data_IF_087918636893
#
_entry.id   IF_087918636893
#
_cell.length_a   1.000
_cell.length_b   1.000
_cell.length_c   1.000
_cell.angle_alpha   90.00
_cell.angle_beta   90.00
_cell.angle_gamma   90.00
#
_symmetry.space_group_name_H-M   'P 1'
#
loop_
_entity.id
_entity.type
_entity.pdbx_description
1 polymer ?
#
# COMPACT_ATOMS: atom_id res chain seq x y z
N UNK A 1 4.08 -25.72 -11.05
CA UNK A 1 5.05 -26.74 -10.18
C UNK A 1 6.28 -26.17 -9.58
N UNK A 2 6.50 -26.75 -8.30
CA UNK A 2 7.42 -25.81 -7.71
C UNK A 2 8.57 -26.38 -8.67
N UNK A 3 9.82 -25.39 -8.39
CA UNK A 3 10.88 -25.48 -9.29
C UNK A 3 11.65 -26.36 -8.57
N UNK A 4 12.75 -27.43 -8.14
CA UNK A 4 13.49 -28.45 -7.51
C UNK A 4 15.02 -27.82 -7.29
N UNK A 5 15.49 -27.47 -6.51
CA UNK A 5 17.12 -27.19 -6.60
C UNK A 5 17.85 -27.99 -7.88
N UNK A 6 18.80 -27.10 -8.22
CA UNK A 6 19.40 -27.55 -9.41
C UNK A 6 18.83 -27.46 -10.81
N UNK A 7 17.16 -26.79 -10.70
CA UNK A 7 16.54 -26.94 -11.89
C UNK A 7 17.23 -25.15 -12.67
N UNK A 8 17.36 -24.65 -14.15
CA UNK A 8 17.37 -23.57 -14.69
C UNK A 8 16.84 -23.03 -15.51
N UNK A 9 16.87 -22.09 -15.09
CA UNK A 9 15.40 -20.98 -15.73
C UNK A 9 17.09 -19.92 -16.38
N UNK A 10 17.00 -20.44 -17.87
CA UNK A 10 18.01 -19.78 -18.45
C UNK A 10 19.69 -20.19 -17.81
N UNK A 11 20.26 -18.82 -17.40
CA UNK A 11 21.35 -18.80 -16.91
C UNK A 11 21.58 -18.91 -15.43
N UNK A 12 20.16 -18.57 -15.06
CA UNK A 12 20.26 -19.31 -13.32
C UNK A 12 19.76 -20.01 -12.77
N UNK A 13 20.59 -20.52 -12.03
CA UNK A 13 20.33 -22.19 -11.23
C UNK A 13 19.64 -22.01 -9.91
N UNK A 14 18.25 -22.68 -9.84
CA UNK A 14 17.93 -22.70 -8.38
C UNK A 14 18.32 -23.29 -7.41
N UNK A 15 18.55 -22.43 -5.98
CA UNK A 15 19.48 -23.14 -5.09
C UNK A 15 18.08 -23.46 -4.03
N UNK A 16 17.50 -22.78 -3.50
CA UNK A 16 16.35 -23.05 -2.99
C UNK A 16 15.23 -21.92 -2.85
N UNK A 17 13.80 -22.13 -2.61
CA UNK A 17 12.64 -21.29 -2.22
C UNK A 17 13.18 -20.59 -1.01
N UNK A 18 12.45 -19.39 -1.55
CA UNK A 18 12.20 -17.82 -0.61
C UNK A 18 10.88 -17.83 0.12
N UNK A 19 9.73 -18.27 -0.74
CA UNK A 19 8.62 -18.15 -0.09
C UNK A 19 7.59 -18.33 -1.50
N UNK A 20 6.19 -18.66 -1.30
CA UNK A 20 5.29 -18.84 -2.41
C UNK A 20 3.96 -17.90 -1.37
N UNK A 21 3.49 -17.12 -2.61
CA UNK A 21 1.92 -16.40 -2.69
C UNK A 21 1.66 -15.97 -3.49
N UNK A 22 0.28 -15.18 -3.54
CA UNK A 22 -0.33 -15.03 -4.70
C UNK A 22 -0.16 -14.38 -5.77
N UNK A 23 1.44 -13.99 -5.88
CA UNK A 23 1.73 -13.39 -7.33
C UNK A 23 2.96 -14.04 -7.19
N UNK A 24 3.26 -15.81 -7.23
CA UNK A 24 3.96 -16.57 -7.77
C UNK A 24 4.42 -17.26 -6.64
N UNK A 25 6.05 -17.97 -7.15
CA UNK A 25 6.90 -18.72 -6.14
C UNK A 25 8.27 -17.90 -6.09
N UNK A 26 9.23 -17.62 -5.56
CA UNK A 26 10.71 -16.84 -5.19
C UNK A 26 11.04 -17.67 -5.07
N UNK A 27 12.51 -17.72 -5.73
CA UNK A 27 13.75 -18.84 -5.22
C UNK A 27 15.21 -17.72 -4.95
N UNK A 28 15.96 -18.46 -4.34
CA UNK A 28 16.86 -17.94 -4.29
C UNK A 28 17.71 -19.36 -5.55
N UNK A 29 18.15 -17.87 -6.18
CA UNK A 29 19.36 -18.79 -7.35
C UNK A 29 20.89 -18.49 -7.57
N UNK A 30 21.21 -18.80 -8.53
CA UNK A 30 22.90 -18.45 -8.89
C UNK A 30 22.61 -17.80 -10.43
N UNK A 31 23.01 -17.00 -10.61
CA UNK A 31 23.50 -15.99 -11.90
C UNK A 31 24.39 -16.93 -12.33
N UNK A 32 24.88 -17.89 -13.40
CA UNK A 32 25.76 -18.52 -13.61
C UNK A 32 26.63 -18.00 -14.26
N UNK A 33 26.77 -16.86 -15.04
CA UNK A 33 27.37 -16.06 -15.95
C UNK A 33 28.04 -14.72 -15.10
N UNK A 34 27.21 -14.54 -14.21
CA UNK A 34 27.93 -13.49 -13.23
C UNK A 34 29.00 -13.96 -11.64
N UNK A 35 28.37 -15.02 -11.42
CA UNK A 35 28.63 -15.52 -10.60
C UNK A 35 28.25 -14.95 -8.93
N UNK A 36 27.04 -14.44 -8.85
CA UNK A 36 26.26 -13.63 -8.10
C UNK A 36 24.82 -13.92 -7.41
N UNK A 37 24.22 -14.13 -6.24
CA UNK A 37 23.24 -14.35 -6.09
C UNK A 37 22.04 -13.49 -6.53
N UNK A 38 21.06 -14.45 -6.74
CA UNK A 38 20.01 -13.25 -7.23
C UNK A 38 18.13 -14.09 -6.55
N UNK A 39 17.98 -13.40 -6.53
CA UNK A 39 16.04 -13.69 -6.57
C UNK A 39 15.71 -13.61 -7.51
N UNK A 40 14.77 -15.11 -8.06
CA UNK A 40 13.94 -15.42 -9.48
C UNK A 40 12.57 -15.42 -8.83
N UNK A 41 11.89 -14.72 -9.22
CA UNK A 41 10.31 -14.57 -9.11
C UNK A 41 9.69 -15.40 -10.07
N UNK A 42 9.01 -16.43 -9.98
CA UNK A 42 7.74 -17.16 -10.84
C UNK A 42 6.97 -16.75 -11.08
N UNK A 43 6.50 -16.09 -12.16
CA UNK A 43 4.84 -15.98 -12.18
C UNK A 43 3.79 -17.12 -12.64
N UNK A 44 2.93 -17.15 -12.01
CA UNK A 44 1.42 -18.18 -12.10
C UNK A 44 1.07 -18.07 -13.58
N UNK A 45 0.86 -19.36 -13.75
CA UNK A 45 0.29 -19.39 -15.16
C UNK A 45 -0.79 -18.75 -15.85
N UNK A 46 -2.03 -18.69 -14.88
CA UNK A 46 -2.99 -17.64 -15.30
C UNK A 46 -2.51 -16.19 -15.31
N UNK A 47 -1.44 -15.32 -15.13
CA UNK A 47 -0.80 -14.52 -16.12
C UNK A 47 -0.53 -14.47 -17.28
N UNK A 48 0.02 -15.79 -17.87
CA UNK A 48 0.40 -15.98 -19.19
C UNK A 48 -1.11 -16.38 -19.80
N UNK A 49 -1.69 -16.29 -19.29
CA UNK A 49 -2.78 -16.29 -20.33
C UNK A 49 -4.23 -15.46 -21.06
N UNK A 50 -3.41 -14.37 -20.78
CA UNK A 50 -4.17 -12.85 -21.05
C UNK A 50 -2.71 -11.97 -21.66
N UNK A 51 -2.95 -11.93 -23.39
CA UNK A 51 -1.61 -11.12 -24.13
C UNK A 51 -2.09 -9.75 -23.42
N UNK A 52 -3.03 -8.83 -23.21
CA UNK A 52 -3.02 -7.81 -22.81
C UNK A 52 -2.54 -7.40 -21.21
N UNK A 53 -2.58 -8.09 -20.32
CA UNK A 53 -2.50 -8.43 -19.06
C UNK A 53 -0.29 -8.17 -18.90
N UNK A 54 -0.13 -8.97 -20.15
CA UNK A 54 1.31 -9.49 -20.21
C UNK A 54 2.16 -8.36 -20.64
N UNK A 55 1.71 -7.62 -21.66
CA UNK A 55 2.12 -6.23 -22.64
C UNK A 55 2.02 -5.76 -21.85
N UNK A 56 0.81 -5.29 -21.02
CA UNK A 56 1.11 -3.93 -19.54
C UNK A 56 2.12 -4.39 -18.77
N UNK A 57 2.45 -5.52 -17.92
CA UNK A 57 2.89 -6.38 -16.87
C UNK A 57 4.65 -5.99 -17.23
N UNK A 58 5.02 -6.87 -18.92
CA UNK A 58 6.24 -6.28 -19.30
C UNK A 58 6.62 -4.39 -19.42
N UNK A 59 5.20 -3.83 -19.70
CA UNK A 59 6.12 -2.17 -19.65
C UNK A 59 5.98 -1.57 -18.46
N UNK A 60 5.13 -2.27 -17.67
CA UNK A 60 5.41 -1.39 -16.13
C UNK A 60 6.72 -1.94 -15.44
N UNK A 61 7.13 -3.51 -16.03
CA UNK A 61 8.22 -4.10 -15.14
C UNK A 61 9.36 -3.60 -16.13
N UNK A 62 9.24 -3.12 -16.90
CA UNK A 62 10.72 -2.55 -18.03
C UNK A 62 10.67 -0.59 -17.06
N UNK A 63 9.50 -0.45 -16.88
CA UNK A 63 9.22 1.25 -16.41
C UNK A 63 9.94 1.09 -14.98
N UNK A 64 9.67 0.20 -14.10
CA UNK A 64 10.18 -0.13 -12.83
C UNK A 64 12.19 -0.63 -12.55
N UNK A 65 12.19 -1.77 -13.86
CA UNK A 65 14.22 -1.84 -14.03
C UNK A 65 14.58 -0.63 -14.40
N UNK A 66 14.01 0.50 -14.84
CA UNK A 66 14.60 1.55 -15.05
C UNK A 66 14.73 2.69 -13.85
N UNK A 67 14.39 1.92 -12.95
CA UNK A 67 14.06 2.58 -11.21
C UNK A 67 15.82 1.78 -10.48
N UNK A 68 17.31 3.18 -10.65
CA UNK A 68 17.82 2.64 -9.87
C UNK A 68 18.25 3.88 -8.46
N UNK A 69 17.75 3.20 -6.97
CA UNK A 69 17.85 3.87 -6.21
C UNK A 69 17.63 2.77 -4.80
N UNK A 70 18.78 3.01 -3.90
CA UNK A 70 19.16 2.27 -2.72
C UNK A 70 17.87 1.74 -1.89
N UNK A 71 16.97 2.28 -1.80
CA UNK A 71 15.34 1.63 -1.57
C UNK A 71 14.25 1.25 -2.07
N UNK A 72 15.19 0.71 -3.16
CA UNK A 72 13.51 0.34 -4.32
C UNK A 72 14.62 -1.32 -4.36
N UNK A 73 13.88 -2.36 -5.03
CA UNK A 73 14.90 -3.56 -4.99
C UNK A 73 14.93 -3.46 -6.48
N UNK A 74 16.32 -3.93 -6.68
CA UNK A 74 16.62 -3.72 -8.53
C UNK A 74 16.00 -4.49 -8.74
N UNK A 75 15.42 -4.78 -10.55
CA UNK A 75 15.40 -5.45 -11.26
C UNK A 75 16.33 -5.67 -12.12
N UNK A 76 17.20 -6.98 -12.47
CA UNK A 76 18.11 -7.29 -12.96
C UNK A 76 17.61 -7.76 -14.28
N UNK A 77 16.48 -8.58 -14.71
CA UNK A 77 16.31 -9.16 -15.50
C UNK A 77 15.01 -9.92 -16.25
N UNK A 78 14.46 -9.93 -16.85
CA UNK A 78 13.03 -10.79 -16.82
C UNK A 78 13.43 -11.58 -18.28
N UNK A 79 13.05 -12.81 -18.11
CA UNK A 79 12.64 -13.81 -18.86
C UNK A 79 11.53 -14.73 -18.96
N UNK A 80 11.84 -15.99 -20.22
CA UNK A 80 10.62 -17.07 -20.52
C UNK A 80 11.77 -17.91 -20.41
N UNK A 81 11.18 -19.05 -20.40
CA UNK A 81 11.83 -20.58 -20.41
C UNK A 81 10.66 -21.57 -19.92
N UNK A 82 10.70 -22.64 -21.48
CA UNK A 82 9.76 -23.59 -21.39
C UNK A 82 7.92 -22.92 -20.64
N UNK A 83 8.00 -22.11 -20.99
CA UNK A 83 6.70 -20.92 -20.95
C UNK A 83 6.29 -20.89 -20.00
N UNK A 84 7.28 -20.60 -18.72
CA UNK A 84 7.82 -20.13 -17.33
C UNK A 84 8.27 -19.05 -17.76
N UNK A 85 7.73 -17.87 -17.45
CA UNK A 85 8.14 -16.56 -17.07
C UNK A 85 8.43 -15.67 -15.55
N UNK A 86 9.75 -15.31 -15.47
CA UNK A 86 10.26 -15.04 -14.15
C UNK A 86 11.16 -13.37 -14.74
N UNK A 87 10.69 -13.41 -12.86
CA UNK A 87 11.90 -11.69 -12.62
C UNK A 87 12.95 -12.03 -12.39
N UNK A 88 14.05 -11.62 -12.58
CA UNK A 88 15.36 -11.53 -11.66
C UNK A 88 15.64 -10.35 -10.77
N UNK A 89 15.32 -10.68 -9.70
CA UNK A 89 15.76 -9.01 -8.72
C UNK A 89 17.11 -9.74 -7.88
N UNK A 90 17.69 -8.33 -7.01
CA UNK A 90 18.72 -8.50 -6.36
C UNK A 90 18.37 -9.61 -5.33
N UNK A 91 19.13 -10.04 -4.36
CA UNK A 91 18.91 -11.52 -3.50
C UNK A 91 18.83 -10.40 -2.40
N UNK A 92 17.93 -10.56 -1.23
CA UNK A 92 17.99 -9.73 -0.01
C UNK A 92 18.07 -10.44 1.51
N UNK A 93 18.74 -10.06 2.00
CA UNK A 93 18.96 -10.57 3.13
C UNK A 93 18.58 -9.56 4.50
N UNK A 94 17.22 -10.51 5.26
CA UNK A 94 16.54 -9.68 5.93
C UNK A 94 15.48 -10.33 6.39
N UNK A 95 14.25 -9.29 6.43
CA UNK A 95 12.55 -9.63 6.99
C UNK A 95 11.85 -8.67 6.19
N UNK A 96 10.82 -8.78 6.27
CA UNK A 96 9.38 -7.98 5.70
C UNK A 96 9.53 -6.94 6.85
N UNK A 97 8.97 -5.80 6.73
CA UNK A 97 8.29 -4.88 7.88
C UNK A 97 7.04 -5.44 8.54
N UNK A 98 6.29 -6.14 7.73
CA UNK A 98 5.04 -7.26 8.35
C UNK A 98 6.02 -8.02 9.53
N UNK A 99 7.17 -9.03 9.43
CA UNK A 99 7.35 -10.08 10.40
C UNK A 99 8.42 -9.02 11.40
N UNK A 100 8.95 -7.81 11.17
CA UNK A 100 9.25 -7.06 12.58
C UNK A 100 8.04 -6.20 13.22
N UNK A 101 7.07 -6.44 12.93
CA UNK A 101 5.70 -5.61 13.16
C UNK A 101 5.07 -6.90 14.20
N UNK A 102 4.98 -8.52 13.66
CA UNK A 102 4.51 -9.28 14.42
C UNK A 102 5.28 -9.19 15.73
N UNK A 103 6.47 -8.21 16.47
CA UNK A 103 6.48 -8.15 17.26
C UNK A 103 6.45 -7.02 18.17
N UNK A 104 5.40 -6.80 17.41
CA UNK A 104 4.62 -5.21 18.27
C UNK A 104 5.01 -3.63 17.03
N UNK A 105 5.29 -2.63 17.98
CA UNK A 105 5.31 -1.29 17.52
C UNK A 105 6.88 -1.03 17.46
N UNK A 106 7.29 -0.58 16.59
CA UNK A 106 8.61 0.27 16.04
C UNK A 106 9.21 0.82 16.91
N UNK A 107 10.58 1.25 17.39
CA UNK A 107 10.76 2.25 18.40
C UNK A 107 10.88 3.53 17.29
N UNK A 108 10.26 4.86 17.69
CA UNK A 108 9.41 6.30 17.13
C UNK A 108 10.80 6.03 16.32
N UNK A 109 12.21 6.18 16.59
CA UNK A 109 13.36 6.51 15.85
C UNK A 109 13.66 5.88 14.22
N UNK A 110 13.19 4.46 14.89
CA UNK A 110 13.91 3.70 13.57
C UNK A 110 12.40 3.85 12.91
N UNK A 111 11.18 3.68 13.35
CA UNK A 111 9.56 4.06 12.42
C UNK A 111 10.34 5.11 11.25
N UNK A 112 10.50 6.40 12.00
CA UNK A 112 10.59 7.42 11.38
C UNK A 112 11.66 7.22 10.23
N UNK A 113 13.07 6.54 10.91
CA UNK A 113 14.34 6.48 9.63
C UNK A 113 13.56 5.43 8.43
N UNK A 114 12.75 4.34 9.30
CA UNK A 114 12.38 3.15 7.85
C UNK A 114 11.30 4.30 7.03
N UNK A 115 10.23 5.30 8.11
CA UNK A 115 9.11 6.23 6.98
C UNK A 115 9.77 6.98 5.98
N UNK A 116 11.32 7.62 6.25
CA UNK A 116 12.37 8.55 5.17
C UNK A 116 12.50 7.48 4.19
N UNK A 117 13.29 6.67 4.34
CA UNK A 117 13.77 5.55 3.30
C UNK A 117 12.93 5.62 2.61
N UNK A 118 11.66 5.48 3.04
CA UNK A 118 10.33 4.60 1.84
C UNK A 118 9.69 5.82 1.00
N UNK A 119 9.47 6.94 1.96
CA UNK A 119 9.07 8.31 1.25
C UNK A 119 10.41 8.39 -0.04
N UNK A 120 11.56 8.18 0.27
CA UNK A 120 12.73 8.43 -0.96
C UNK A 120 12.60 7.86 -1.73
N UNK A 121 12.57 6.35 -1.95
CA UNK A 121 12.32 5.47 -2.57
C UNK A 121 11.00 5.39 -3.44
N UNK A 122 9.92 6.54 -2.44
CA UNK A 122 8.67 6.72 -3.74
C UNK A 122 9.17 8.07 -4.36
N UNK A 123 9.54 8.74 -3.81
CA UNK A 123 10.13 10.35 -4.55
C UNK A 123 10.62 9.61 -5.77
N UNK A 124 11.98 8.61 -5.88
CA UNK A 124 12.43 8.09 -6.84
C UNK A 124 11.55 7.80 -7.94
N UNK A 125 10.47 7.04 -7.64
CA UNK A 125 9.71 6.00 -8.67
C UNK A 125 8.24 7.09 -8.98
N UNK A 126 7.86 8.33 -8.29
CA UNK A 126 7.56 9.03 -8.73
C UNK A 126 7.38 10.14 -9.79
N UNK A 127 8.93 10.61 -9.48
CA UNK A 127 9.43 11.52 -10.63
C UNK A 127 9.60 10.69 -12.17
N UNK A 128 9.58 9.46 -12.00
CA UNK A 128 9.77 9.19 -13.93
C UNK A 128 7.96 8.66 -13.62
N UNK A 129 6.92 9.14 -13.07
CA UNK A 129 5.60 9.21 -12.97
C UNK A 129 5.35 7.36 -12.61
N UNK A 130 5.86 6.86 -12.13
CA UNK A 130 5.55 5.20 -11.36
C UNK A 130 5.25 5.12 -10.17
N UNK A 131 3.89 4.75 -9.83
CA UNK A 131 2.82 4.79 -8.87
C UNK A 131 2.92 3.59 -8.14
N UNK A 132 3.09 3.40 -6.88
CA UNK A 132 3.33 2.26 -6.49
C UNK A 132 1.99 1.57 -5.91
N UNK A 133 1.14 2.17 -5.80
CA UNK A 133 -0.47 2.13 -5.44
C UNK A 133 -0.67 0.67 -4.64
N UNK A 134 0.44 0.15 -3.54
CA UNK A 134 0.23 -1.19 -2.99
C UNK A 134 1.22 -0.95 -1.93
N UNK A 135 1.36 0.39 -1.16
CA UNK A 135 2.36 0.43 -0.27
C UNK A 135 1.56 -0.17 1.05
N UNK A 136 2.56 -1.07 1.75
CA UNK A 136 2.18 -2.03 2.95
C UNK A 136 3.17 -2.33 3.34
N UNK A 137 3.49 -2.87 4.40
CA UNK A 137 4.34 -3.80 5.54
C UNK A 137 4.94 -5.01 4.76
N UNK A 138 3.88 -5.91 3.71
CA UNK A 138 4.60 -7.01 2.99
C UNK A 138 5.65 -6.52 2.01
N UNK A 139 5.42 -5.33 1.65
CA UNK A 139 5.81 -4.82 0.12
C UNK A 139 6.88 -4.12 0.78
N UNK A 140 7.36 -3.53 1.91
CA UNK A 140 8.79 -2.78 2.27
C UNK A 140 9.63 -4.55 3.90
N UNK A 141 10.81 -4.30 2.69
CA UNK A 141 11.96 -5.12 3.36
C UNK A 141 12.95 -4.32 3.97
N UNK A 142 13.30 -4.84 5.37
CA UNK A 142 14.22 -4.28 6.50
C UNK A 142 15.32 -5.42 5.87
N UNK A 143 16.66 -4.97 5.27
CA UNK A 143 17.76 -5.47 5.31
C UNK A 143 18.63 -6.00 6.54
N UNK A 144 19.48 -6.71 6.16
CA UNK A 144 20.19 -6.92 7.73
C UNK A 144 21.32 -5.87 8.21
N UNK A 145 21.77 -5.07 7.19
CA UNK A 145 22.23 -3.52 7.08
C UNK A 145 21.40 -2.67 7.78
N UNK A 146 19.76 -2.67 8.06
CA UNK A 146 18.83 -1.77 8.46
C UNK A 146 18.64 -0.88 7.55
N UNK A 147 18.80 -1.33 6.49
CA UNK A 147 18.14 -0.31 4.90
C UNK A 147 16.87 -1.05 4.70
N UNK A 148 15.84 0.31 4.71
CA UNK A 148 14.63 -0.44 3.89
C UNK A 148 14.53 -0.59 2.48
N UNK A 149 13.96 -0.82 1.69
CA UNK A 149 13.69 -1.31 0.24
C UNK A 149 12.06 -1.81 -0.22
N UNK A 150 11.84 -0.83 -1.49
CA UNK A 150 10.39 -0.95 -1.57
C UNK A 150 9.93 -2.35 -2.39
N UNK A 151 9.69 -3.09 -2.24
CA UNK A 151 9.34 -4.44 -3.20
C UNK A 151 8.33 -4.47 -4.10
N UNK A 152 8.33 -4.96 -5.27
CA UNK A 152 7.05 -5.29 -6.04
C UNK A 152 6.18 -4.25 -6.38
N UNK A 153 6.60 -2.80 -6.91
CA UNK A 153 5.81 -1.93 -7.81
C UNK A 153 4.80 -2.70 -8.31
N UNK A 154 3.11 -2.46 -8.18
CA UNK A 154 1.95 -2.91 -8.37
C UNK A 154 1.77 -3.53 -9.62
N UNK A 155 2.76 -3.92 -10.14
CA UNK A 155 2.62 -4.64 -11.37
C UNK A 155 1.66 -5.78 -11.91
N UNK A 156 0.52 -5.84 -10.91
CA UNK A 156 -0.21 -6.74 -10.84
C UNK A 156 -1.44 -6.28 -10.59
N UNK A 157 -2.16 -5.04 -9.96
CA UNK A 157 -3.06 -4.34 -9.36
C UNK A 157 -3.59 -3.55 -10.65
N UNK A 158 -4.40 -4.15 -11.79
CA UNK A 158 -5.49 -3.11 -11.82
C UNK A 158 -6.25 -2.71 -11.00
N UNK A 159 -7.08 -1.51 -10.86
CA UNK A 159 -7.66 -1.29 -9.73
C UNK A 159 -9.27 -2.21 -10.18
N UNK A 160 -9.65 -2.65 -9.86
CA UNK A 160 -10.90 -2.94 -10.23
C UNK A 160 -11.85 -1.88 -11.23
N UNK A 161 -11.71 -1.98 -12.56
CA UNK A 161 -12.51 -1.11 -13.29
C UNK A 161 -14.17 -1.16 -12.96
N UNK A 162 -14.30 -0.52 -12.28
CA UNK A 162 -15.87 -0.48 -11.80
C UNK A 162 -16.48 -0.11 -13.22
N UNK A 163 -17.26 -0.74 -13.89
CA UNK A 163 -17.38 -0.48 -15.20
C UNK A 163 -18.69 0.98 -14.96
N UNK A 164 -18.49 1.87 -15.08
CA UNK A 164 -19.64 2.38 -14.92
C UNK A 164 -20.86 2.45 -16.18
N UNK A 165 -21.71 1.83 -16.50
CA UNK A 165 -22.52 1.22 -16.86
C UNK A 165 -23.04 -0.17 -16.89
N UNK A 166 -24.75 -0.16 -16.15
CA UNK A 166 -25.58 -0.94 -16.30
C UNK A 166 -25.93 -1.36 -15.16
N UNK A 167 -27.35 -0.86 -14.88
CA UNK A 167 -28.08 -1.17 -13.61
C UNK A 167 -28.34 -2.57 -13.07
N UNK A 168 -28.21 -1.96 -11.41
CA UNK A 168 -28.96 -3.70 -11.05
C UNK A 168 -28.08 -4.95 -10.73
N UNK A 169 -27.02 -4.69 -9.85
CA UNK A 169 -26.32 -5.89 -9.07
C UNK A 169 -24.88 -5.21 -8.34
N UNK A 170 -25.52 -5.68 -6.96
CA UNK A 170 -24.72 -5.81 -6.25
C UNK A 170 -22.70 -5.99 -6.65
N UNK A 171 -21.82 -5.13 -6.32
CA UNK A 171 -20.35 -5.21 -6.60
C UNK A 171 -20.16 -6.67 -6.34
N UNK A 172 -19.94 -7.33 -7.03
CA UNK A 172 -19.82 -9.25 -7.30
C UNK A 172 -18.30 -9.33 -7.13
N UNK A 173 -17.69 -8.84 -5.93
CA UNK A 173 -15.52 -9.22 -6.02
C UNK A 173 -15.66 -10.59 -6.46
N UNK A 174 -15.11 -10.23 -8.07
CA UNK A 174 -15.04 -11.41 -8.51
C UNK A 174 -13.79 -12.52 -7.69
N UNK A 175 -14.29 -13.53 -8.00
CA UNK A 175 -13.53 -14.79 -7.45
C UNK A 175 -12.42 -14.77 -7.82
N UNK A 176 -11.01 -14.82 -6.87
CA UNK A 176 -9.33 -15.01 -7.50
C UNK A 176 -8.58 -14.94 -6.06
N UNK A 177 -9.23 -14.48 -5.28
CA UNK A 177 -8.21 -14.07 -3.80
C UNK A 177 -8.90 -14.76 -3.09
N UNK A 178 -8.01 -15.35 -2.24
CA UNK A 178 -8.58 -16.35 -1.03
C UNK A 178 -9.19 -15.38 0.29
N UNK A 179 -10.07 -15.32 1.03
CA UNK A 179 -10.84 -14.63 1.56
C UNK A 179 -10.01 -13.87 2.89
N UNK A 180 -8.84 -14.47 3.21
CA UNK A 180 -8.01 -13.53 4.29
C UNK A 180 -7.15 -12.71 3.81
N UNK A 181 -6.88 -12.68 2.18
CA UNK A 181 -5.71 -11.69 1.69
C UNK A 181 -6.64 -10.87 1.08
N UNK A 182 -7.65 -10.91 0.86
CA UNK A 182 -8.59 -9.10 0.94
C UNK A 182 -8.71 -8.70 1.80
N UNK A 183 -8.74 -9.38 3.33
CA UNK A 183 -8.90 -8.30 4.46
C UNK A 183 -7.96 -7.79 5.29
N UNK A 184 -6.67 -8.33 4.61
CA UNK A 184 -5.48 -7.49 5.23
C UNK A 184 -5.00 -6.66 4.76
N UNK A 185 -5.27 -6.63 3.15
CA UNK A 185 -4.29 -5.75 2.10
C UNK A 185 -5.70 -4.30 1.99
N UNK A 186 -6.93 -4.34 2.17
CA UNK A 186 -7.62 -3.03 2.25
C UNK A 186 -7.82 -2.52 3.32
N UNK A 187 -6.97 -2.77 4.41
CA UNK A 187 -6.32 -1.27 5.58
C UNK A 187 -5.32 -0.46 5.50
N UNK A 188 -4.70 -0.97 4.19
CA UNK A 188 -3.49 0.29 3.43
C UNK A 188 -3.92 0.88 2.20
N UNK A 189 -5.26 0.96 1.70
CA UNK A 189 -5.49 1.68 0.48
C UNK A 189 -6.35 3.09 0.47
N UNK A 190 -5.98 3.93 -0.27
CA UNK A 190 -6.00 5.27 -0.17
C UNK A 190 -7.75 5.54 0.01
N UNK A 191 -8.53 6.66 0.37
CA UNK A 191 -9.77 6.79 -0.13
C UNK A 191 -10.15 6.51 -1.21
N UNK A 192 -8.96 7.61 -1.91
CA UNK A 192 -9.63 7.70 -4.09
C UNK A 192 -9.47 5.87 -4.34
N UNK A 193 -8.38 5.20 -3.78
CA UNK A 193 -8.42 3.44 -4.11
C UNK A 193 -9.48 3.03 -3.90
N UNK A 194 -10.26 3.18 -2.52
CA UNK A 194 -11.63 2.80 -2.06
C UNK A 194 -12.94 3.08 -2.61
N UNK A 195 -12.88 4.24 -3.01
CA UNK A 195 -13.75 5.13 -4.13
C UNK A 195 -13.94 4.89 -5.74
N UNK A 196 -12.69 3.93 -6.14
CA UNK A 196 -12.64 3.58 -7.62
C UNK A 196 -11.89 4.79 -8.39
N UNK A 197 -11.77 6.41 -7.29
CA UNK A 197 -11.58 7.25 -8.34
C UNK A 197 -9.98 7.13 -9.33
N UNK A 198 -9.56 8.43 -10.05
CA UNK A 198 -8.15 7.80 -10.54
C UNK A 198 -7.12 8.14 -9.25
N UNK A 199 -5.80 7.37 -9.39
CA UNK A 199 -5.46 7.43 -8.37
C UNK A 199 -4.05 7.89 -8.82
N UNK A 200 -3.40 9.05 -8.31
CA UNK A 200 -2.05 9.22 -8.23
C UNK A 200 -1.17 9.13 -7.07
N UNK A 201 0.16 9.52 -7.56
CA UNK A 201 1.05 9.66 -6.15
C UNK A 201 0.98 9.78 -4.57
N UNK A 202 -0.08 10.79 -4.71
CA UNK A 202 -0.64 11.01 -3.01
C UNK A 202 -1.06 9.94 -2.30
N UNK A 203 -1.50 8.45 -3.76
CA UNK A 203 -2.38 7.31 -2.54
C UNK A 203 -1.33 6.96 -1.82
N UNK A 204 0.09 7.03 -2.75
CA UNK A 204 1.10 5.82 -1.97
C UNK A 204 1.45 6.84 -0.50
N UNK A 205 1.40 8.24 -0.74
CA UNK A 205 1.84 8.94 0.59
C UNK A 205 0.79 8.51 1.63
N UNK A 206 -0.64 8.52 1.43
CA UNK A 206 -1.55 7.92 2.44
C UNK A 206 -0.96 6.42 3.15
N UNK A 207 -0.85 5.54 2.23
CA UNK A 207 -0.49 4.44 2.65
C UNK A 207 0.57 4.06 3.22
N UNK A 208 1.81 5.18 3.08
CA UNK A 208 3.15 5.06 3.97
C UNK A 208 2.64 5.60 5.07
N UNK A 209 1.58 6.80 5.18
CA UNK A 209 1.12 7.52 6.46
C UNK A 209 0.29 6.25 7.21
N UNK A 210 -0.09 5.50 6.67
CA UNK A 210 -1.07 3.95 7.44
C UNK A 210 0.19 2.85 7.99
N UNK A 211 0.99 3.31 7.27
CA UNK A 211 2.35 1.89 7.85
C UNK A 211 2.97 2.66 8.94
N UNK A 212 3.37 4.06 9.02
CA UNK A 212 3.62 4.83 9.79
C UNK A 212 3.42 4.73 11.17
N UNK A 213 1.61 5.04 10.90
CA UNK A 213 0.80 5.24 12.08
C UNK A 213 1.09 3.38 12.56
N UNK A 214 1.25 2.13 11.84
CA UNK A 214 0.85 0.66 12.33
C UNK A 214 2.38 0.76 12.97
N UNK A 215 3.54 1.15 12.50
CA UNK A 215 5.36 1.26 13.35
C UNK A 215 4.88 1.56 14.26
N UNK A 216 4.51 2.77 14.45
CA UNK A 216 4.36 3.69 15.72
C UNK A 216 3.93 3.13 16.73
N UNK A 217 2.08 2.74 16.58
CA UNK A 217 1.24 2.38 17.42
C UNK A 217 1.21 0.86 17.86
N UNK A 218 2.26 -0.10 16.97
CA UNK A 218 2.02 -1.25 16.66
C UNK A 218 0.46 -2.19 16.65
N UNK A 219 -0.28 -1.31 16.08
CA UNK A 219 -1.53 -1.51 15.88
C UNK A 219 -2.21 -0.82 13.95
N UNK A 220 -2.95 -1.31 13.67
CA UNK A 220 -3.40 -0.67 12.18
C UNK A 220 -4.31 0.33 12.39
N UNK A 221 -4.45 1.64 11.44
CA UNK A 221 -5.14 2.35 11.70
C UNK A 221 -6.73 2.30 11.68
N UNK A 222 -6.92 1.42 10.61
CA UNK A 222 -8.50 1.66 10.10
C UNK A 222 -9.14 -0.47 9.92
N UNK A 223 -8.43 -1.12 10.40
CA UNK A 223 -8.32 -2.48 10.76
C UNK A 223 -10.44 -2.51 11.42
N UNK A 224 -11.05 -3.23 10.90
CA UNK A 224 -12.10 -3.37 11.61
C UNK A 224 -12.79 -5.05 11.26
N UNK A 225 -14.51 -5.60 11.42
CA UNK A 225 -14.21 -6.80 11.53
C UNK A 225 -14.66 -7.37 10.44
N UNK A 226 -14.75 -6.82 9.20
CA UNK A 226 -14.69 -6.82 7.50
C UNK A 226 -13.82 -6.22 6.82
N UNK A 227 -14.30 -6.44 5.74
CA UNK A 227 -13.27 -5.81 4.57
C UNK A 227 -14.20 -4.24 4.52
N UNK A 228 -14.87 -4.82 3.93
CA UNK A 228 -15.87 -3.31 3.83
C UNK A 228 -16.20 -2.59 5.10
N UNK A 229 -16.25 -3.08 6.33
CA UNK A 229 -16.20 -1.79 7.26
C UNK A 229 -15.05 -1.36 7.27
N UNK A 230 -13.50 -2.08 7.10
CA UNK A 230 -12.57 -0.96 7.49
C UNK A 230 -12.43 -0.40 6.07
N UNK A 231 -12.91 -0.58 4.65
CA UNK A 231 -13.27 0.93 3.77
C UNK A 231 -13.70 1.66 4.10
N UNK A 232 -15.08 1.53 5.06
CA UNK A 232 -15.86 2.42 5.39
C UNK A 232 -15.05 3.11 6.11
N UNK A 233 -14.35 2.73 7.29
CA UNK A 233 -13.31 3.76 8.69
C UNK A 233 -12.26 4.62 7.36
N UNK A 234 -11.41 3.90 6.06
CA UNK A 234 -10.84 4.81 5.82
C UNK A 234 -11.38 6.11 5.20
N UNK A 235 -12.50 5.87 4.95
CA UNK A 235 -13.73 6.86 4.03
C UNK A 235 -14.08 8.17 5.21
N UNK A 236 -14.51 7.51 5.99
CA UNK A 236 -15.15 8.59 7.11
C UNK A 236 -14.43 8.53 8.58
N UNK A 237 -13.48 7.68 8.62
CA UNK A 237 -13.02 8.02 10.42
C UNK A 237 -11.59 8.62 10.14
N UNK A 238 -11.67 9.19 10.65
CA UNK A 238 -9.82 9.49 11.64
C UNK A 238 -9.11 8.56 12.22
N UNK A 239 -8.23 8.16 11.77
CA UNK A 239 -7.26 7.36 12.64
C UNK A 239 -7.21 7.47 13.99
N UNK A 240 -7.23 5.97 14.99
CA UNK A 240 -7.64 6.31 16.49
C UNK A 240 -5.89 7.26 16.99
N UNK A 241 -6.09 7.74 18.20
CA UNK A 241 -4.69 8.68 19.06
C UNK A 241 -4.20 7.16 19.17
N UNK A 242 -3.01 7.76 18.52
CA UNK A 242 -1.58 6.97 19.30
C UNK A 242 -1.56 6.69 20.40
N UNK A 243 -1.64 7.63 21.30
CA UNK A 243 -2.07 7.94 22.79
C UNK A 243 -3.17 6.94 23.75
N UNK A 244 -4.08 6.57 22.55
CA UNK A 244 -4.67 5.47 22.86
C UNK A 244 -4.12 3.70 23.17
N UNK A 245 -3.27 3.80 22.82
CA UNK A 245 -2.16 2.64 23.25
C UNK A 245 -0.93 2.72 23.72
N UNK A 246 -1.26 3.84 24.96
CA UNK A 246 -0.17 4.44 25.85
C UNK A 246 0.74 5.10 25.39
N UNK A 247 1.11 5.49 24.02
CA UNK A 247 2.53 6.04 23.46
C UNK A 247 2.17 7.76 22.81
N UNK A 248 2.84 8.10 23.65
CA UNK A 248 2.95 9.73 23.54
C UNK A 248 4.18 10.12 22.62
N UNK A 249 3.42 10.49 21.51
CA UNK A 249 4.21 10.59 20.14
C UNK A 249 4.17 12.12 20.12
N UNK A 250 5.66 12.16 19.54
CA UNK A 250 6.12 14.06 19.56
C UNK A 250 4.77 15.18 18.51
N UNK A 251 4.31 16.13 19.10
CA UNK A 251 3.47 16.93 18.47
C UNK A 251 4.07 16.95 17.09
N UNK A 252 5.03 17.18 16.39
CA UNK A 252 5.23 17.03 15.00
C UNK A 252 5.66 15.64 14.49
N UNK A 253 5.71 14.52 15.01
CA UNK A 253 5.56 13.47 14.32
C UNK A 253 4.18 13.17 14.16
N UNK A 254 3.20 13.47 15.37
CA UNK A 254 1.55 13.55 15.05
C UNK A 254 1.18 14.06 14.16
N UNK A 255 1.79 15.32 13.60
CA UNK A 255 1.24 16.31 12.83
C UNK A 255 1.57 15.16 11.67
N UNK A 256 2.85 14.86 11.49
CA UNK A 256 3.35 14.35 10.05
C UNK A 256 2.00 13.25 9.46
N UNK A 257 2.10 11.97 10.26
CA UNK A 257 1.19 11.25 10.40
C UNK A 257 0.01 12.01 10.03
N UNK A 258 -0.56 12.51 10.61
CA UNK A 258 -2.28 13.05 10.30
C UNK A 258 -2.21 13.92 8.94
N UNK A 259 -1.41 14.66 8.65
CA UNK A 259 -1.09 14.93 7.16
C UNK A 259 -0.80 13.85 6.15
N UNK A 260 -0.52 13.34 6.03
CA UNK A 260 -0.56 11.60 5.54
C UNK A 260 -1.90 11.12 5.41
N UNK A 261 -2.91 10.94 5.84
CA UNK A 261 -4.10 10.01 6.10
C UNK A 261 -5.12 11.14 6.34
N UNK A 262 -4.83 12.62 5.78
CA UNK A 262 -6.05 13.27 4.86
C UNK A 262 -6.86 12.56 4.30
N UNK A 263 -8.35 12.80 4.16
CA UNK A 263 -9.01 11.95 3.37
C UNK A 263 -9.09 12.75 1.86
N UNK A 264 -9.05 13.99 1.79
CA UNK A 264 -8.54 14.87 0.59
C UNK A 264 -6.86 14.65 0.25
N UNK A 265 -6.47 14.06 -0.47
CA UNK A 265 -5.26 14.04 -1.54
C UNK A 265 -4.63 15.58 -1.56
N UNK A 266 -5.70 16.62 -1.44
CA UNK A 266 -5.04 18.23 -1.43
C UNK A 266 -4.59 18.50 -0.63
N UNK A 267 -4.53 17.91 0.61
CA UNK A 267 -4.61 18.59 1.81
C UNK A 267 -3.36 17.46 2.48
N UNK A 268 -3.09 16.71 2.33
CA UNK A 268 -1.92 15.46 2.15
C UNK A 268 -0.75 16.42 1.67
N UNK A 269 0.67 15.70 2.01
CA UNK A 269 1.82 16.06 1.05
C UNK A 269 2.03 15.90 0.01
N UNK A 270 2.05 17.07 -0.71
CA UNK A 270 2.44 17.08 -2.33
C UNK A 270 3.32 16.22 -3.22
N UNK A 271 4.22 16.16 -2.79
CA UNK A 271 5.17 15.12 -2.83
C UNK A 271 6.05 14.16 -1.96
N UNK A 272 6.20 12.69 -1.94
CA UNK A 272 7.07 11.83 -1.53
C UNK A 272 8.37 12.58 -0.82
N UNK A 273 8.75 13.40 -1.92
CA UNK A 273 10.10 14.44 -1.32
C UNK A 273 9.63 15.28 -0.18
N UNK A 274 8.32 15.80 -0.15
CA UNK A 274 8.35 16.87 1.18
C UNK A 274 8.14 15.91 2.42
N UNK A 275 7.64 14.60 2.26
CA UNK A 275 7.14 13.99 3.60
C UNK A 275 8.84 13.50 3.63
N UNK A 276 9.49 12.82 3.15
CA UNK A 276 10.60 12.65 3.61
C UNK A 276 11.76 13.48 4.03
N UNK A 277 12.10 14.78 3.76
CA UNK A 277 12.43 16.38 4.22
C UNK A 277 11.77 16.01 5.89
N UNK A 278 10.31 16.02 5.97
CA UNK A 278 9.79 16.40 7.19
C UNK A 278 9.99 15.10 8.01
N UNK A 279 9.99 14.42 7.55
CA UNK A 279 10.67 12.98 8.51
C UNK A 279 12.42 13.28 9.00
N UNK A 280 12.83 13.33 7.82
CA UNK A 280 14.29 13.92 8.28
C UNK A 280 14.65 14.72 9.14
N UNK A 281 13.74 15.60 9.54
CA UNK A 281 13.84 16.82 10.30
C UNK A 281 13.60 16.46 11.54
N UNK A 282 12.63 15.36 11.49
CA UNK A 282 11.97 14.92 13.00
C UNK A 282 13.30 13.98 13.17
N UNK A 283 14.24 13.48 12.88
CA UNK A 283 15.49 12.42 13.04
C UNK A 283 16.65 13.54 13.41
N UNK A 284 16.84 14.91 12.98
CA UNK A 284 17.68 15.12 13.70
C UNK A 284 17.71 15.63 15.05
N UNK A 285 16.30 16.55 15.35
CA UNK A 285 15.70 17.10 16.14
C UNK A 285 15.76 16.18 17.32
N UNK A 286 16.82 16.26 18.36
CA UNK A 286 16.94 15.40 19.52
C UNK A 286 15.82 15.28 20.70
N UNK A 287 14.17 15.46 20.32
CA UNK A 287 13.10 15.70 21.19
C UNK A 287 12.20 14.42 20.75
N UNK A 288 12.51 13.52 21.89
CA UNK A 288 11.92 12.23 22.02
C UNK A 288 11.84 12.17 24.19
N UNK A 289 11.71 13.62 23.94
CA UNK A 289 11.60 13.56 25.50
C UNK A 289 10.11 13.00 26.09
N UNK A 290 10.06 12.56 27.48
CA UNK A 290 8.51 12.09 28.28
C UNK A 290 8.06 13.40 28.77
N UNK A 291 7.00 13.71 27.39
CA UNK A 291 5.70 14.95 27.55
C UNK A 291 5.06 14.61 28.55
N UNK A 292 4.81 15.08 29.48
CA UNK A 292 3.66 15.30 30.08
C UNK A 292 2.10 15.85 29.17
N UNK A 293 1.31 14.84 29.05
CA UNK A 293 -0.04 14.39 29.27
C UNK A 293 -0.84 15.92 29.02
N UNK A 294 -1.00 16.99 27.80
CA UNK A 294 -2.06 18.21 28.30
C UNK A 294 -3.09 17.56 26.91
N UNK A 295 -4.01 16.93 27.06
CA UNK A 295 -4.96 16.67 26.07
C UNK A 295 -6.04 18.28 25.74
N UNK A 296 -5.01 19.44 24.71
CA UNK A 296 -5.95 19.95 24.46
C UNK A 296 -5.77 20.62 23.12
N UNK A 297 -5.10 19.72 22.19
CA UNK A 297 -4.73 20.03 20.49
C UNK A 297 -5.94 19.38 20.01
N UNK A 298 -6.43 18.37 20.22
CA UNK A 298 -7.59 17.79 19.07
C UNK A 298 -9.17 18.00 19.22
N UNK A 299 -9.64 18.82 20.47
CA UNK A 299 -10.38 19.27 20.16
C UNK A 299 -10.81 20.58 19.04
N UNK A 300 -10.15 20.78 18.43
CA UNK A 300 -9.88 22.50 17.40
C UNK A 300 -9.56 22.09 16.06
N UNK A 301 -9.72 20.73 15.64
CA UNK A 301 -9.48 20.17 14.00
C UNK A 301 -11.04 20.04 14.09
N UNK A 302 -11.73 18.92 14.91
CA UNK A 302 -13.15 18.32 14.45
C UNK A 302 -13.75 19.01 13.99
N UNK A 303 -13.96 20.65 14.16
CA UNK A 303 -15.13 21.80 14.07
C UNK A 303 -14.99 22.25 12.73
N UNK A 304 -14.07 21.73 11.98
CA UNK A 304 -13.91 22.83 10.67
C UNK A 304 -14.76 22.32 9.53
N UNK A 305 -15.50 20.88 9.85
CA UNK A 305 -15.70 20.13 8.25
C UNK A 305 -16.77 20.00 8.51
N UNK A 306 -17.88 20.15 9.66
CA UNK A 306 -19.30 19.99 10.16
C UNK A 306 -20.71 20.70 9.10
N UNK A 307 -20.62 22.15 8.34
CA UNK A 307 -21.75 22.36 7.95
C UNK A 307 -21.84 22.21 6.38
N UNK A 308 -20.85 21.60 5.54
CA UNK A 308 -21.61 21.26 4.08
C UNK A 308 -22.48 19.74 4.07
N UNK A 309 -22.64 18.76 5.21
CA UNK A 309 -22.77 17.64 4.72
C UNK A 309 -24.29 17.63 4.86
N UNK A 310 -24.56 18.48 5.69
CA UNK A 310 -25.94 18.52 6.65
C UNK A 310 -27.16 18.91 5.53
N UNK A 311 -26.99 19.44 4.68
CA UNK A 311 -27.45 20.15 3.96
C UNK A 311 -28.43 19.26 2.39
N UNK A 312 -27.55 18.55 2.14
CA UNK A 312 -27.29 17.38 0.86
C UNK A 312 -27.89 16.27 1.24
N UNK A 313 -27.94 15.49 2.62
CA UNK A 313 -28.85 14.75 3.00
C UNK A 313 -30.66 15.18 3.09
N UNK A 314 -30.88 15.74 3.61
CA UNK A 314 -32.22 16.62 3.49
C UNK A 314 -32.82 16.28 2.03
N UNK A 315 -32.03 16.78 0.96
CA UNK A 315 -32.55 16.74 -0.56
C UNK A 315 -32.65 14.94 -0.95
N UNK A 316 -32.07 14.44 -0.41
CA UNK A 316 -31.99 13.35 -1.03
C UNK A 316 -33.00 12.22 -0.49
N UNK A 317 -33.57 12.55 0.72
CA UNK A 317 -34.61 11.95 1.20
C UNK A 317 -36.15 12.73 0.62
N UNK A 318 -36.11 13.86 0.74
CA UNK A 318 -37.41 14.38 -0.41
C UNK A 318 -37.69 13.84 -1.37
N UNK A 319 -36.62 13.53 -2.48
CA UNK A 319 -36.45 13.18 -3.58
C UNK A 319 -37.14 11.50 -3.90
N UNK A 320 -36.25 10.62 -2.78
CA UNK A 320 -36.51 9.47 -2.67
C UNK A 320 -38.13 8.75 -2.12
N UNK A 321 -38.61 9.89 -1.13
CA UNK A 321 -40.39 10.00 -0.79
C UNK A 321 -40.94 10.28 -1.79
N UNK A 322 -40.73 11.16 -2.44
CA UNK A 322 -41.19 11.47 -4.05
C UNK A 322 -41.35 10.28 -5.02
N UNK A 323 -40.26 9.58 -5.23
CA UNK A 323 -40.50 8.80 -6.18
C UNK A 323 -41.05 7.56 -5.60
N UNK A 324 -41.27 7.10 -4.32
CA UNK A 324 -41.96 6.26 -3.66
C UNK A 324 -43.28 6.51 -3.96
N UNK A 325 -43.81 7.71 -3.62
CA UNK A 325 -45.29 7.94 -3.59
C UNK A 325 -45.88 8.11 -5.44
N UNK A 326 -45.02 8.42 -6.36
CA UNK A 326 -44.99 8.10 -7.56
C UNK A 326 -45.26 7.03 -8.25
N UNK A 327 -44.76 5.77 -7.64
CA UNK A 327 -44.89 4.35 -7.97
C UNK A 327 -45.94 3.72 -7.13
N UNK A 328 -46.47 4.22 -6.06
CA UNK A 328 -47.76 3.59 -5.53
C UNK A 328 -48.63 4.16 -6.36
N UNK A 329 -48.75 5.40 -7.01
CA UNK A 329 -50.03 6.03 -7.47
C UNK A 329 -50.13 5.49 -8.65
N UNK A 330 -49.33 4.51 -9.50
CA UNK A 330 -49.82 4.33 -10.81
C UNK A 330 -50.16 2.46 -10.67
N UNK A 331 -50.49 2.14 -9.22
CA UNK A 331 -50.73 0.62 -9.53
C UNK A 331 -52.43 0.86 -8.72
N UNK A 332 -52.97 2.13 -8.74
CA UNK A 332 -54.21 2.40 -8.11
C UNK A 332 -55.10 3.22 -9.35
N UNK A 333 -54.84 2.52 -10.44
CA UNK A 333 -55.66 3.10 -11.91
C UNK A 333 -56.19 1.90 -12.63
#
# INVERSE_FOLDING_TARGET
MALENGAKLGPYEILSPLGAGGMGEVYRARDTRLDREVAVKVLPEAFAANQERLDRFEREAKAVASLSHPNILAIFDFGERDGTRYAVTEFLEGETLRDTLSGGAVPPRKAIEYAAQAAQGLAAAHEKGIIHRDVKPENLFITQDGRLKILDFGLARQAPALVAGSDTASPTLRQGTQPGSLMGTAGYMSPEQVRGQAVDHRSDIFSLGVVLYEMLSGRRAFRRGSAVETMNAILKEDPPQPSASGLVLAPNLERVVHRCLEKNPAERFQSARDLAFALDSLSDSSYIGPGRAKGTFFRAFSRRHAPAARLLGGLALLAAAAAVAFLLGQHTS
#
